data_IF_968796726624
#
_entry.id   IF_968796726624
#
_cell.length_a   1.000
_cell.length_b   1.000
_cell.length_c   1.000
_cell.angle_alpha   90.00
_cell.angle_beta   90.00
_cell.angle_gamma   90.00
#
_symmetry.space_group_name_H-M   'P 1'
#
loop_
_entity.id
_entity.type
_entity.pdbx_description
1 polymer ?
#
# COMPACT_ATOMS: atom_id res chain seq x y z
N UNK A 1 -14.86 1.49 8.74
CA UNK A 1 -14.44 2.96 9.54
C UNK A 1 -12.77 3.35 8.94
N UNK A 2 -12.73 4.63 8.56
CA UNK A 2 -11.47 5.25 7.85
C UNK A 2 -10.50 5.42 8.93
N UNK A 3 -9.63 5.16 9.61
CA UNK A 3 -8.25 5.54 10.37
C UNK A 3 -7.95 6.82 10.55
N UNK A 4 -7.75 7.78 11.57
CA UNK A 4 -6.96 8.99 11.32
C UNK A 4 -6.10 9.13 10.13
N UNK A 5 -6.14 9.95 9.25
CA UNK A 5 -5.00 10.32 8.35
C UNK A 5 -3.70 10.30 8.91
N UNK A 6 -2.38 10.01 8.65
CA UNK A 6 -1.37 9.79 9.43
C UNK A 6 -0.30 10.99 8.32
N UNK A 7 0.15 11.85 8.92
CA UNK A 7 1.13 12.86 7.72
C UNK A 7 2.84 12.09 7.99
N UNK A 8 2.47 12.12 6.75
CA UNK A 8 4.33 11.55 6.41
C UNK A 8 4.89 12.51 5.23
N UNK A 9 5.94 12.15 4.95
CA UNK A 9 6.96 13.21 4.02
C UNK A 9 7.81 11.81 3.21
N UNK A 10 7.61 12.40 1.69
CA UNK A 10 7.92 11.56 0.68
C UNK A 10 9.81 12.25 1.14
N UNK A 11 10.57 11.49 0.99
CA UNK A 11 11.96 11.87 1.30
C UNK A 11 12.76 12.16 -0.66
N UNK A 12 13.58 12.96 -0.68
CA UNK A 12 14.35 13.27 -1.72
C UNK A 12 14.25 11.67 -2.69
N UNK A 13 14.89 11.18 -2.42
CA UNK A 13 15.12 9.69 -2.56
C UNK A 13 13.58 9.12 -3.71
N UNK A 14 12.31 9.34 -3.20
CA UNK A 14 11.04 9.11 -3.49
C UNK A 14 10.85 7.49 -2.98
N UNK A 15 11.37 7.79 -1.13
CA UNK A 15 11.32 6.86 -0.08
C UNK A 15 10.19 7.74 0.42
N UNK A 16 9.46 6.53 1.18
CA UNK A 16 8.85 6.77 2.41
C UNK A 16 8.53 6.07 3.58
N UNK A 17 8.63 6.34 4.84
CA UNK A 17 8.73 5.64 6.39
C UNK A 17 7.26 5.72 6.58
N UNK A 18 6.32 4.71 6.42
CA UNK A 18 5.38 4.47 7.54
C UNK A 18 5.58 3.71 8.95
N UNK A 19 4.32 4.61 9.64
CA UNK A 19 4.44 4.29 10.82
C UNK A 19 3.75 2.78 11.15
N UNK A 20 5.12 1.97 11.87
CA UNK A 20 4.13 0.48 11.77
C UNK A 20 2.85 -0.01 12.29
N UNK A 21 2.08 1.44 12.82
CA UNK A 21 0.61 0.97 13.52
C UNK A 21 -0.10 1.11 12.21
N UNK A 22 0.18 2.27 10.77
CA UNK A 22 -0.57 1.73 9.88
C UNK A 22 -0.18 1.26 9.03
N UNK A 23 0.79 0.14 9.20
CA UNK A 23 1.21 -0.78 8.39
C UNK A 23 0.34 -2.19 8.50
N UNK A 24 -0.05 -2.24 10.60
CA UNK A 24 -0.98 -3.12 11.38
C UNK A 24 -2.07 -2.90 10.54
N UNK A 25 -2.58 -1.91 10.42
CA UNK A 25 -4.21 -1.31 10.53
C UNK A 25 -4.34 -1.75 8.80
N UNK A 26 -3.31 -1.66 7.79
CA UNK A 26 -3.35 -2.03 6.07
C UNK A 26 -3.51 -3.58 6.24
N UNK A 27 -2.96 -4.24 7.41
CA UNK A 27 -2.35 -5.91 7.22
C UNK A 27 -1.20 -6.46 6.69
N UNK A 28 -0.21 -5.01 6.27
CA UNK A 28 0.92 -5.17 5.64
C UNK A 28 2.38 -5.57 6.73
N UNK A 29 2.82 -6.52 6.61
CA UNK A 29 4.29 -6.70 7.67
C UNK A 29 5.45 -6.12 6.81
N UNK A 30 5.95 -5.28 8.12
CA UNK A 30 7.86 -4.61 7.27
C UNK A 30 8.32 -5.87 6.68
N UNK A 31 8.90 -5.09 5.76
CA UNK A 31 10.19 -6.60 4.76
C UNK A 31 9.29 -6.99 3.86
N UNK A 32 8.01 -7.24 3.66
CA UNK A 32 7.15 -8.08 3.00
C UNK A 32 7.03 -6.78 1.69
N UNK A 33 7.08 -7.70 0.65
CA UNK A 33 6.62 -7.71 -0.91
C UNK A 33 5.48 -6.95 -1.30
N UNK A 34 5.07 -5.28 -1.68
CA UNK A 34 3.72 -5.15 -1.89
C UNK A 34 3.95 -4.24 -3.72
N UNK A 35 2.65 -4.49 -3.90
CA UNK A 35 2.69 -3.43 -5.28
C UNK A 35 1.88 -2.52 -5.04
N UNK A 36 2.63 -1.63 -5.53
CA UNK A 36 2.35 -0.13 -5.50
C UNK A 36 1.07 0.39 -7.02
N UNK A 37 0.63 0.82 -6.84
CA UNK A 37 -0.43 1.37 -7.83
C UNK A 37 -0.42 2.49 -7.90
N UNK A 38 -0.44 3.48 -8.97
CA UNK A 38 -1.24 4.79 -9.09
C UNK A 38 -2.85 4.59 -9.77
N UNK A 39 -3.66 5.54 -8.83
CA UNK A 39 -5.25 5.05 -9.60
C UNK A 39 -5.29 6.10 -10.33
N UNK A 40 -6.63 6.81 -11.16
CA UNK A 40 -6.74 7.79 -11.77
C UNK A 40 -6.76 9.28 -10.94
N UNK A 41 -7.33 9.28 -9.33
CA UNK A 41 -7.43 10.39 -9.05
C UNK A 41 -6.01 10.31 -8.02
N UNK A 42 -4.85 10.14 -8.65
CA UNK A 42 -3.85 10.22 -8.02
C UNK A 42 -3.60 9.96 -6.60
N UNK A 43 -4.26 8.68 -6.04
CA UNK A 43 -3.53 7.73 -5.24
C UNK A 43 -2.71 6.97 -5.38
N UNK A 44 -2.22 6.63 -4.34
CA UNK A 44 -1.01 5.74 -4.27
C UNK A 44 -1.83 4.39 -3.52
N UNK A 45 -1.84 3.78 -3.84
CA UNK A 45 -2.35 2.33 -3.03
C UNK A 45 -1.71 1.20 -2.53
N UNK A 46 -1.19 0.75 -1.89
CA UNK A 46 -0.19 -0.70 -1.35
C UNK A 46 -0.96 -1.79 -1.28
N UNK A 47 -0.88 -2.68 -1.84
CA UNK A 47 -1.78 -3.82 -1.67
C UNK A 47 -0.58 -5.25 -1.55
N UNK A 48 -0.40 -6.48 -0.73
CA UNK A 48 -0.18 -7.36 -0.53
C UNK A 48 0.26 -7.77 -1.96
N UNK A 49 1.49 -8.04 -2.04
CA UNK A 49 2.04 -8.89 -3.82
C UNK A 49 1.07 -9.99 -3.99
N UNK A 50 0.95 -11.28 -2.93
CA UNK A 50 0.29 -12.11 -3.13
C UNK A 50 -1.39 -12.29 -3.27
N UNK A 51 -1.64 -10.83 -2.68
CA UNK A 51 -3.21 -11.01 -2.37
C UNK A 51 -3.21 -10.35 -4.51
N UNK A 52 -2.29 -9.18 -4.75
CA UNK A 52 -2.53 -8.92 -6.21
C UNK A 52 -2.31 -9.52 -7.18
N UNK A 53 -1.86 -10.84 -7.29
CA UNK A 53 -1.26 -11.60 -7.81
C UNK A 53 -2.13 -12.88 -7.74
N UNK A 54 -3.26 -13.17 -7.07
CA UNK A 54 -4.27 -14.01 -7.30
C UNK A 54 -5.27 -13.13 -7.93
N UNK A 55 -5.55 -12.09 -7.71
CA UNK A 55 -6.92 -11.03 -8.10
C UNK A 55 -6.29 -11.17 -9.38
N UNK A 56 -5.02 -11.12 -10.41
CA UNK A 56 -4.94 -10.67 -11.70
C UNK A 56 -5.15 -12.51 -12.29
N UNK A 57 -4.66 -13.61 -11.33
CA UNK A 57 -4.83 -15.21 -11.55
C UNK A 57 -6.42 -15.40 -12.07
N UNK A 58 -7.40 -14.68 -10.82
CA UNK A 58 -8.72 -14.81 -10.38
C UNK A 58 -9.37 -13.84 -11.85
N UNK A 59 -8.70 -13.48 -12.35
CA UNK A 59 -9.18 -12.31 -13.34
C UNK A 59 -10.07 -11.05 -12.85
N UNK A 60 -9.66 -10.85 -11.25
CA UNK A 60 -10.53 -9.52 -10.39
C UNK A 60 -9.09 -8.65 -10.54
N UNK A 61 -10.02 -7.19 -10.52
CA UNK A 61 -9.51 -5.76 -10.46
C UNK A 61 -8.28 -5.79 -9.77
N UNK A 62 -7.17 -5.44 -10.30
CA UNK A 62 -6.23 -4.65 -9.29
C UNK A 62 -6.07 -3.35 -8.45
#
# INVERSE_FOLDING_TARGET
MIQDPQEVVIQEAGTLQLPVSLLVQAGLNPGEKVMAVSTEDGKVVLRRLADAVDDLLSGRPL
#
